data_IF_029368768904
#
_entry.id   IF_029368768904
#
_cell.length_a   1.000
_cell.length_b   1.000
_cell.length_c   1.000
_cell.angle_alpha   90.00
_cell.angle_beta   90.00
_cell.angle_gamma   90.00
#
_symmetry.space_group_name_H-M   'P 1'
#
loop_
_entity.id
_entity.type
_entity.pdbx_description
1 polymer ?
#
# COMPACT_ATOMS: atom_id res chain seq x y z
N UNK A 1 13.76 8.31 9.52
CA UNK A 1 12.42 8.27 9.87
C UNK A 1 12.38 7.05 10.35
N UNK A 2 11.34 6.47 11.56
CA UNK A 2 11.46 5.01 12.03
C UNK A 2 10.62 4.53 11.40
N UNK A 3 10.30 3.40 10.86
CA UNK A 3 9.21 2.63 10.20
C UNK A 3 8.07 3.09 10.84
N UNK A 4 7.65 3.54 11.75
CA UNK A 4 5.87 3.69 12.59
C UNK A 4 6.19 4.96 11.77
N UNK A 5 7.16 6.25 12.11
CA UNK A 5 6.71 7.22 11.50
C UNK A 5 6.53 7.54 9.83
N UNK A 6 7.37 6.59 9.18
CA UNK A 6 6.98 6.41 7.82
C UNK A 6 5.49 5.82 7.36
N UNK A 7 5.52 5.08 8.38
CA UNK A 7 4.20 4.21 7.86
C UNK A 7 2.69 5.35 7.80
N UNK A 8 3.05 6.04 9.13
CA UNK A 8 2.03 7.38 9.52
C UNK A 8 1.74 8.05 8.69
N UNK A 9 3.10 8.74 8.06
CA UNK A 9 3.63 9.77 7.42
C UNK A 9 2.88 9.14 6.07
N UNK A 10 2.71 8.12 5.24
CA UNK A 10 1.93 7.33 4.59
C UNK A 10 0.56 7.01 4.32
N UNK A 11 -0.11 6.93 5.77
CA UNK A 11 -1.79 7.07 6.00
C UNK A 11 -2.28 8.61 5.64
N UNK A 12 -1.28 9.43 5.99
CA UNK A 12 -1.44 11.26 6.07
C UNK A 12 -1.37 11.36 4.44
N UNK A 13 -0.76 11.22 3.29
CA UNK A 13 -0.44 10.82 2.36
C UNK A 13 -1.79 10.70 1.32
N UNK A 14 -2.29 9.20 1.92
CA UNK A 14 -2.95 8.49 1.21
C UNK A 14 -4.36 9.17 1.91
N UNK A 15 -4.91 9.84 2.61
CA UNK A 15 -5.67 10.43 3.20
C UNK A 15 -6.22 12.26 2.49
N UNK A 16 -5.19 13.07 2.11
CA UNK A 16 -4.67 13.93 1.37
C UNK A 16 -4.79 13.59 0.14
N UNK A 17 -4.89 12.63 -0.71
CA UNK A 17 -4.59 11.78 -1.98
C UNK A 17 -6.44 11.98 -1.94
N UNK A 18 -7.26 10.74 -0.98
CA UNK A 18 -8.71 10.74 -0.84
C UNK A 18 -9.48 12.17 -0.97
N UNK A 19 -9.58 12.88 0.03
CA UNK A 19 -9.74 14.33 -0.19
C UNK A 19 -9.75 15.14 -1.27
N UNK A 20 -9.14 14.94 -2.31
CA UNK A 20 -9.16 15.47 -3.82
C UNK A 20 -10.60 14.89 -4.25
N UNK A 21 -10.77 13.91 -4.11
CA UNK A 21 -11.72 12.90 -5.24
C UNK A 21 -12.99 12.49 -4.12
N UNK A 22 -13.90 13.23 -5.03
CA UNK A 22 -15.02 12.88 -5.27
C UNK A 22 -15.82 11.32 -5.25
N UNK A 23 -16.60 11.21 -4.25
CA UNK A 23 -17.48 9.67 -4.62
C UNK A 23 -18.18 8.91 -3.73
N UNK A 24 -18.64 8.00 -3.82
CA UNK A 24 -19.18 7.30 -2.97
C UNK A 24 -18.54 6.68 -2.15
N UNK A 25 -18.50 6.24 -0.48
CA UNK A 25 -17.21 5.73 -0.13
C UNK A 25 -16.26 6.17 -0.03
N UNK A 26 -15.89 7.53 -0.05
CA UNK A 26 -14.62 8.05 -0.09
C UNK A 26 -14.67 8.58 1.58
N UNK A 27 -15.37 8.96 2.24
CA UNK A 27 -16.19 9.59 3.41
C UNK A 27 -15.60 8.46 4.36
N UNK A 28 -16.09 7.34 3.97
CA UNK A 28 -16.00 6.22 4.75
C UNK A 28 -14.85 5.75 4.74
N UNK A 29 -13.68 5.43 4.17
CA UNK A 29 -12.67 5.14 3.78
C UNK A 29 -11.83 6.18 4.32
N UNK A 30 -11.80 7.62 4.44
CA UNK A 30 -11.44 8.34 5.19
C UNK A 30 -11.30 8.07 6.68
N UNK A 31 -12.99 7.88 7.52
CA UNK A 31 -13.28 7.61 8.32
C UNK A 31 -12.29 6.43 9.18
N UNK A 32 -12.05 5.66 8.53
CA UNK A 32 -10.86 4.19 8.71
C UNK A 32 -9.81 5.16 8.80
N UNK A 33 -9.31 5.63 7.97
CA UNK A 33 -7.42 6.24 8.00
C UNK A 33 -7.26 7.18 9.16
N UNK A 34 -8.21 7.98 9.84
CA UNK A 34 -8.43 8.51 10.55
C UNK A 34 -8.54 7.63 11.73
N UNK A 35 -9.60 6.51 12.06
CA UNK A 35 -9.46 5.90 13.28
C UNK A 35 -8.35 4.90 13.21
N UNK A 36 -7.41 5.10 12.04
CA UNK A 36 -5.97 3.72 12.24
C UNK A 36 -5.13 4.82 12.83
N UNK A 37 -5.21 5.91 13.19
CA UNK A 37 -3.58 6.73 13.51
C UNK A 37 -3.99 6.71 15.12
N UNK A 38 -5.14 6.15 15.78
CA UNK A 38 -5.33 5.44 16.92
C UNK A 38 -5.09 4.44 17.19
N UNK A 39 -4.65 3.83 16.69
CA UNK A 39 -3.97 2.24 16.55
C UNK A 39 -2.32 2.11 16.67
N UNK A 40 -2.33 0.87 17.70
CA UNK A 40 -1.21 0.95 18.28
C UNK A 40 0.05 0.44 17.09
N UNK A 41 1.22 1.10 16.71
CA UNK A 41 1.91 0.68 15.77
C UNK A 41 2.10 -1.06 15.76
N UNK A 42 2.62 -2.11 15.30
CA UNK A 42 2.75 -3.65 15.30
C UNK A 42 3.88 -3.45 14.47
N UNK A 43 4.66 -3.37 14.98
CA UNK A 43 6.24 -3.93 13.86
C UNK A 43 6.01 -5.04 12.88
N UNK A 44 6.31 -5.07 11.74
CA UNK A 44 5.76 -6.35 10.83
C UNK A 44 7.29 -6.89 10.40
N UNK A 45 7.44 -8.04 10.08
CA UNK A 45 9.10 -8.49 9.16
C UNK A 45 8.47 -8.09 7.97
N UNK A 46 9.38 -7.32 7.06
CA UNK A 46 9.23 -6.81 5.98
C UNK A 46 9.81 -8.45 4.93
N UNK A 47 8.39 -8.22 3.98
CA UNK A 47 9.35 -9.56 2.92
C UNK A 47 9.16 -8.62 1.69
N UNK A 48 10.05 -9.49 0.86
CA UNK A 48 10.18 -9.07 -0.58
C UNK A 48 9.96 -10.37 -1.52
N UNK A 49 9.43 -8.87 -2.66
CA UNK A 49 8.71 -9.69 -3.59
C UNK A 49 8.95 -9.60 -5.28
N UNK A 50 9.24 -10.49 -5.87
CA UNK A 50 10.01 -10.17 -7.23
C UNK A 50 8.75 -9.52 -7.90
N UNK A 51 7.55 -10.17 -7.73
CA UNK A 51 6.45 -8.38 -8.70
C UNK A 51 6.70 -7.44 -8.31
N UNK A 52 7.21 -7.22 -7.19
CA UNK A 52 7.16 -6.05 -6.65
C UNK A 52 7.95 -5.51 -7.20
N UNK A 53 9.30 -5.58 -6.75
CA UNK A 53 10.77 -5.83 -7.66
C UNK A 53 10.45 -5.54 -9.19
N UNK A 54 10.10 -6.17 -9.62
CA UNK A 54 9.94 -5.70 -11.13
C UNK A 54 8.57 -4.92 -11.59
N UNK A 55 7.96 -4.37 -11.06
CA UNK A 55 7.02 -3.75 -11.59
C UNK A 55 6.40 -2.24 -10.76
N UNK A 56 6.94 -2.44 -9.53
CA UNK A 56 6.52 -0.83 -8.31
C UNK A 56 7.57 0.13 -8.94
N UNK A 57 8.90 0.05 -9.25
CA UNK A 57 9.69 1.22 -9.66
C UNK A 57 9.31 1.69 -10.81
N UNK A 58 8.12 1.09 -12.36
CA UNK A 58 8.42 1.66 -13.41
C UNK A 58 6.96 2.21 -13.10
N UNK A 59 5.66 1.48 -11.97
CA UNK A 59 4.85 2.36 -12.23
C UNK A 59 4.86 3.15 -10.74
N UNK A 60 5.29 3.36 -9.91
CA UNK A 60 6.44 5.11 -9.30
C UNK A 60 6.12 6.19 -10.24
N UNK A 61 7.67 5.31 -11.09
CA UNK A 61 7.99 6.44 -12.01
C UNK A 61 6.93 7.16 -13.06
N UNK A 62 5.81 6.37 -13.65
CA UNK A 62 4.13 7.17 -14.07
C UNK A 62 3.62 7.89 -13.24
N UNK A 63 3.38 7.31 -11.51
CA UNK A 63 2.48 8.34 -10.76
C UNK A 63 3.11 9.66 -9.92
N UNK A 64 4.60 9.22 -10.23
CA UNK A 64 5.36 10.32 -9.94
C UNK A 64 5.14 11.49 -11.08
N UNK A 65 4.43 11.57 -11.94
CA UNK A 65 4.36 12.80 -12.78
C UNK A 65 3.22 13.57 -12.86
N UNK A 66 2.17 12.56 -11.80
CA UNK A 66 0.67 13.66 -11.02
C UNK A 66 0.58 13.79 -9.68
N UNK A 67 1.25 12.41 -8.84
CA UNK A 67 1.17 12.59 -7.53
C UNK A 67 2.23 12.40 -7.07
N UNK A 68 3.33 12.65 -6.50
CA UNK A 68 4.44 12.72 -5.91
C UNK A 68 4.62 12.79 -4.72
N UNK A 69 4.17 13.25 -4.42
CA UNK A 69 3.85 12.96 -2.80
C UNK A 69 3.30 11.38 -2.28
N UNK A 70 2.63 10.95 -2.94
CA UNK A 70 1.33 9.41 -3.33
C UNK A 70 2.82 8.25 -3.36
N UNK A 71 3.67 8.69 -4.71
CA UNK A 71 4.57 7.85 -5.24
C UNK A 71 5.84 8.08 -4.33
N UNK A 72 6.26 8.89 -3.54
CA UNK A 72 7.26 8.96 -2.71
C UNK A 72 6.91 8.48 -1.47
N UNK A 73 5.70 8.42 -0.96
CA UNK A 73 5.17 7.82 0.42
C UNK A 73 5.13 6.18 -0.05
N UNK A 74 4.69 5.53 -1.05
CA UNK A 74 4.30 4.21 -1.42
C UNK A 74 5.79 3.67 -1.19
N UNK A 75 7.00 4.77 -1.94
CA UNK A 75 8.25 3.96 -2.06
C UNK A 75 9.09 3.84 -0.84
N UNK A 76 8.67 4.98 -0.07
CA UNK A 76 9.72 5.13 0.90
C UNK A 76 8.69 3.67 2.28
N UNK A 77 7.18 3.52 1.87
CA UNK A 77 6.68 2.52 3.12
C UNK A 77 6.85 0.83 2.26
N UNK A 78 7.07 0.71 1.06
CA UNK A 78 7.25 -0.57 0.44
C UNK A 78 8.45 -1.36 0.66
N UNK A 79 9.39 -0.77 1.29
CA UNK A 79 10.72 -1.58 2.02
C UNK A 79 10.22 -2.57 3.39
N UNK A 80 9.02 -1.83 4.16
CA UNK A 80 8.83 -1.84 5.40
C UNK A 80 7.53 -2.99 5.50
N UNK A 81 6.97 -3.25 4.45
CA UNK A 81 5.60 -3.91 4.12
C UNK A 81 5.45 -5.78 4.14
N UNK A 82 5.48 -6.17 4.80
CA UNK A 82 5.49 -8.26 3.96
C UNK A 82 4.18 -8.07 3.11
N UNK A 83 5.03 -8.18 1.55
CA UNK A 83 4.88 -8.17 0.52
C UNK A 83 4.03 -10.20 0.44
N UNK A 84 2.88 -9.97 -0.35
CA UNK A 84 2.73 -11.38 -0.62
C UNK A 84 2.12 -11.43 -1.76
N UNK A 85 2.01 -12.69 -2.89
CA UNK A 85 1.35 -12.91 -3.80
C UNK A 85 0.49 -13.79 -3.63
N UNK A 86 -0.85 -13.09 -4.62
CA UNK A 86 -2.22 -14.24 -3.91
C UNK A 86 -2.03 -15.29 -4.73
N UNK A 87 -2.06 -16.48 -4.27
CA UNK A 87 -2.28 -17.73 -4.45
C UNK A 87 -3.28 -18.26 -4.27
N UNK A 88 -4.25 -17.88 -3.61
CA UNK A 88 -5.19 -18.36 -3.50
C UNK A 88 -6.53 -19.80 -4.23
N UNK A 89 -6.23 -18.54 -5.36
CA UNK A 89 -6.72 -19.00 -6.85
C UNK A 89 -5.96 -19.99 -7.65
N UNK A 90 -6.75 -21.25 -8.29
CA UNK A 90 -5.74 -21.86 -8.95
C UNK A 90 -5.38 -20.98 -10.49
N UNK A 91 -4.14 -21.04 -10.57
CA UNK A 91 -3.97 -20.29 -12.28
C UNK A 91 -4.85 -20.43 -13.25
N UNK A 92 -5.09 -21.37 -13.20
CA UNK A 92 -6.23 -21.12 -14.56
C UNK A 92 -7.56 -20.87 -14.27
N UNK A 93 -7.47 -19.97 -13.02
CA UNK A 93 -9.03 -19.39 -12.96
C UNK A 93 -8.71 -17.72 -13.31
N UNK A 94 -7.13 -17.08 -12.99
CA UNK A 94 -7.16 -16.12 -12.78
C UNK A 94 -6.03 -15.55 -14.31
N UNK A 95 -5.40 -16.51 -14.69
CA UNK A 95 -4.96 -16.06 -15.96
C UNK A 95 -3.11 -16.09 -15.53
N UNK A 96 -2.33 -16.15 -15.77
CA UNK A 96 -0.71 -15.41 -15.85
C UNK A 96 -0.66 -14.36 -15.75
N UNK A 97 -1.16 -13.84 -16.25
CA UNK A 97 -0.81 -11.81 -16.08
C UNK A 97 -0.93 -11.84 -14.03
N UNK A 98 -1.77 -12.14 -14.42
CA UNK A 98 -2.66 -11.66 -12.87
C UNK A 98 -1.74 -12.38 -11.73
N UNK A 99 -1.29 -14.03 -11.90
CA UNK A 99 -0.76 -14.79 -11.33
C UNK A 99 0.98 -13.68 -10.88
N UNK A 100 1.56 -13.80 -12.23
CA UNK A 100 2.43 -13.51 -12.35
C UNK A 100 2.84 -11.77 -12.09
N UNK A 101 1.71 -11.22 -11.97
CA UNK A 101 1.98 -9.67 -12.06
C UNK A 101 1.36 -8.81 -11.18
N UNK A 102 0.49 -9.83 -10.34
CA UNK A 102 -0.30 -9.06 -8.95
C UNK A 102 0.75 -9.32 -7.21
N UNK A 103 0.90 -8.00 -6.41
CA UNK A 103 1.27 -8.26 -5.10
C UNK A 103 0.33 -7.08 -4.38
N UNK A 104 0.39 -7.78 -3.06
CA UNK A 104 0.01 -6.41 -2.36
C UNK A 104 0.68 -6.92 -1.03
N UNK A 105 0.69 -5.39 -0.15
CA UNK A 105 1.22 -5.49 1.24
C UNK A 105 0.09 -4.41 1.91
N UNK A 106 -0.48 -4.89 3.26
CA UNK A 106 -1.39 -4.15 4.01
C UNK A 106 -0.88 -3.37 4.90
N UNK A 107 -1.23 -2.30 4.78
CA UNK A 107 -0.82 -0.98 5.89
C UNK A 107 -1.52 -0.53 7.34
N UNK A 108 -2.89 -0.85 7.04
CA UNK A 108 -4.06 -1.07 8.04
C UNK A 108 -4.39 -2.38 7.97
N UNK A 109 -5.11 -3.02 9.21
CA UNK A 109 -6.03 -3.99 9.49
C UNK A 109 -5.37 -5.11 9.78
N UNK A 110 -5.80 -6.78 9.87
CA UNK A 110 -5.35 -7.61 10.33
C UNK A 110 -3.82 -7.73 10.03
N UNK A 111 -2.85 -8.30 9.97
CA UNK A 111 -1.50 -8.27 9.73
C UNK A 111 -0.65 -7.51 9.39
N UNK A 112 -1.14 -6.57 9.86
CA UNK A 112 -0.56 -5.03 9.06
C UNK A 112 -0.14 -4.39 10.28
N UNK A 113 0.92 -3.54 9.85
CA UNK A 113 1.39 -2.23 10.40
C UNK A 113 0.93 -1.59 11.66
N UNK A 114 -0.56 -1.21 11.41
CA UNK A 114 -1.58 -0.58 11.79
C UNK A 114 -2.54 -1.33 11.63
#
# INVERSE_FOLDING_TARGET
>A
MSAESSIRAFVDAADDYLARHPGPGIADVRAGLAASRLQDFKPRRPRENAVVAAHLPAALAVLRSSEPQLAEGIATVAPLLGWTTYDVYPHELIGTDFADGHAFGSVIGEGAPL
#
